data_IF_458123993702
#
_entry.id   IF_458123993702
#
_cell.length_a   1.000
_cell.length_b   1.000
_cell.length_c   1.000
_cell.angle_alpha   90.00
_cell.angle_beta   90.00
_cell.angle_gamma   90.00
#
_symmetry.space_group_name_H-M   'P 1'
#
loop_
_entity.id
_entity.type
_entity.pdbx_description
1 polymer ?
#
# COMPACT_ATOMS: atom_id res chain seq x y z
N UNK A 1 -8.58 0.45 -7.32
CA UNK A 1 -7.22 1.10 -7.38
C UNK A 1 -7.27 2.23 -6.34
N UNK A 2 -6.68 1.80 -5.67
CA UNK A 2 -5.77 2.40 -4.56
C UNK A 2 -4.69 3.88 -4.83
N UNK A 3 -5.13 5.14 -4.37
CA UNK A 3 -4.29 6.32 -5.19
C UNK A 3 -3.59 7.23 -3.86
N UNK A 4 -2.88 7.10 -3.57
CA UNK A 4 -1.95 8.16 -2.93
C UNK A 4 -1.24 9.42 -3.47
N UNK A 5 -1.67 10.60 -2.82
CA UNK A 5 -0.54 11.61 -3.42
C UNK A 5 0.51 11.40 -2.58
N UNK A 6 1.79 12.18 -3.50
CA UNK A 6 3.14 11.62 -2.89
C UNK A 6 4.11 12.49 -3.55
N UNK A 7 5.30 12.78 -2.64
CA UNK A 7 6.12 13.73 -3.47
C UNK A 7 7.71 12.85 -3.41
N UNK A 8 7.97 12.90 -4.53
CA UNK A 8 9.52 12.27 -4.28
C UNK A 8 10.67 12.83 -3.56
N UNK A 9 11.29 12.03 -2.81
CA UNK A 9 12.53 12.68 -2.11
C UNK A 9 14.21 12.14 -2.63
N UNK A 10 13.94 10.92 -3.04
CA UNK A 10 15.05 10.71 -4.14
C UNK A 10 15.01 9.56 -5.06
N UNK A 11 15.55 9.68 -6.35
CA UNK A 11 15.65 8.39 -6.98
C UNK A 11 17.19 8.05 -7.18
N UNK A 12 17.83 6.89 -7.13
CA UNK A 12 18.63 6.09 -7.74
C UNK A 12 18.60 5.02 -8.24
N UNK A 13 19.02 4.98 -9.73
CA UNK A 13 19.18 4.32 -10.36
C UNK A 13 20.32 3.10 -10.36
N UNK A 14 19.76 2.13 -10.91
CA UNK A 14 20.40 0.49 -10.34
C UNK A 14 20.04 -0.03 -11.74
N UNK A 15 21.05 -0.32 -12.37
CA UNK A 15 20.73 -0.41 -14.09
C UNK A 15 19.88 -0.20 -14.62
N UNK A 16 18.64 -0.93 -15.17
CA UNK A 16 17.51 -0.68 -15.70
C UNK A 16 16.50 -0.21 -14.96
N UNK A 17 16.67 -0.16 -13.25
CA UNK A 17 15.59 -0.12 -12.07
C UNK A 17 16.13 1.20 -11.79
N UNK A 18 14.96 1.76 -11.01
CA UNK A 18 14.98 3.07 -10.47
C UNK A 18 14.47 2.44 -9.08
N UNK A 19 15.36 3.20 -8.13
CA UNK A 19 15.19 2.75 -6.72
C UNK A 19 14.25 3.94 -5.97
N UNK A 20 13.17 4.62 -6.04
CA UNK A 20 12.56 5.87 -5.80
C UNK A 20 11.88 5.89 -4.19
N UNK A 21 12.06 7.00 -3.68
CA UNK A 21 11.87 7.01 -2.12
C UNK A 21 11.04 8.03 -2.21
N UNK A 22 9.67 7.91 -1.69
CA UNK A 22 8.74 8.96 -1.56
C UNK A 22 7.71 8.99 -0.35
N UNK A 23 7.63 10.24 -0.50
CA UNK A 23 6.73 10.42 1.09
C UNK A 23 5.05 10.13 0.51
N UNK A 24 4.24 10.01 1.68
CA UNK A 24 2.90 9.88 1.09
C UNK A 24 2.34 9.93 2.58
N UNK A 25 1.44 10.36 2.77
CA UNK A 25 0.50 10.81 4.36
C UNK A 25 1.28 10.19 5.56
N UNK A 26 2.80 11.15 5.54
CA UNK A 26 3.59 11.30 6.29
C UNK A 26 4.10 10.32 6.55
N UNK A 27 4.81 9.56 5.57
CA UNK A 27 5.06 8.23 5.69
C UNK A 27 5.93 7.49 4.20
N UNK A 28 6.96 7.09 4.57
CA UNK A 28 8.16 6.83 3.55
C UNK A 28 7.58 5.49 3.10
N UNK A 29 7.65 5.66 1.22
CA UNK A 29 7.26 4.59 0.61
C UNK A 29 8.78 4.07 0.08
N UNK A 30 8.83 3.14 -0.93
CA UNK A 30 9.91 2.52 -1.29
C UNK A 30 9.18 2.24 -2.67
N UNK A 31 9.56 2.56 -3.69
CA UNK A 31 9.11 2.24 -4.99
C UNK A 31 10.33 1.00 -6.31
N UNK A 32 10.19 0.40 -6.63
CA UNK A 32 11.05 -0.02 -7.78
C UNK A 32 10.32 0.20 -8.96
N UNK A 33 10.63 1.14 -9.97
CA UNK A 33 10.32 1.19 -11.19
C UNK A 33 11.25 1.15 -12.21
N UNK A 34 10.92 0.50 -13.63
CA UNK A 34 11.72 0.44 -14.57
C UNK A 34 12.15 1.86 -15.70
N UNK A 35 13.68 2.01 -15.62
CA UNK A 35 13.92 2.97 -16.42
C UNK A 35 13.69 2.75 -17.99
N UNK A 36 13.77 4.15 -18.80
CA UNK A 36 13.44 5.23 -18.21
C UNK A 36 12.06 5.75 -17.95
N UNK A 37 12.58 6.51 -16.80
CA UNK A 37 11.00 7.30 -16.46
C UNK A 37 11.55 8.80 -15.88
N UNK A 38 11.20 9.76 -16.37
CA UNK A 38 11.24 11.36 -15.75
C UNK A 38 9.77 11.52 -15.05
N UNK A 39 10.00 11.66 -13.60
CA UNK A 39 8.45 12.22 -13.38
C UNK A 39 8.86 13.77 -12.66
N UNK A 40 7.83 14.38 -12.34
CA UNK A 40 7.91 15.64 -11.56
C UNK A 40 7.86 15.42 -10.33
N UNK A 41 8.56 16.04 -9.12
CA UNK A 41 8.55 15.68 -7.89
C UNK A 41 6.95 15.58 -7.24
N UNK A 42 5.87 15.78 -7.89
CA UNK A 42 5.02 15.36 -6.81
C UNK A 42 4.18 14.63 -8.07
N UNK A 43 3.95 13.11 -7.34
CA UNK A 43 2.90 12.13 -7.86
C UNK A 43 2.24 11.47 -7.36
N UNK A 44 1.67 10.48 -7.61
CA UNK A 44 0.61 9.79 -7.45
C UNK A 44 1.05 8.29 -7.02
N UNK A 45 0.98 7.67 -6.34
CA UNK A 45 1.36 6.33 -5.94
C UNK A 45 -0.16 5.35 -6.23
N UNK A 46 0.01 4.18 -7.37
CA UNK A 46 -1.34 4.19 -7.74
C UNK A 46 -0.90 1.88 -7.42
N UNK A 47 -2.05 1.48 -6.68
CA UNK A 47 -1.71 -0.25 -6.40
C UNK A 47 -3.38 -0.42 -6.45
N UNK A 48 -3.12 -1.89 -6.83
CA UNK A 48 -4.48 -2.66 -6.67
C UNK A 48 -4.66 -3.03 -5.34
N UNK A 49 -6.33 -3.45 -5.07
CA UNK A 49 -6.64 -3.46 -3.75
C UNK A 49 -6.27 -5.12 -3.49
N UNK A 50 -6.04 -5.95 -4.48
CA UNK A 50 -5.44 -7.22 -4.37
C UNK A 50 -4.16 -7.42 -4.03
N UNK A 51 -3.16 -5.92 -4.18
CA UNK A 51 -2.02 -6.32 -4.34
C UNK A 51 -1.87 -5.60 -2.48
N UNK A 52 -2.98 -5.55 -1.87
CA UNK A 52 -2.21 -4.71 -0.12
C UNK A 52 -2.40 -6.16 0.57
N UNK A 53 -1.56 -6.44 1.46
CA UNK A 53 -1.29 -7.12 2.05
C UNK A 53 -1.56 -6.94 3.53
N UNK A 54 -2.45 -7.98 4.39
CA UNK A 54 -2.75 -7.02 5.71
C UNK A 54 -2.06 -8.34 6.86
N UNK A 55 -1.51 -7.48 8.00
CA UNK A 55 -1.41 -8.90 8.88
C UNK A 55 -1.66 -7.66 10.19
N UNK A 56 -1.31 -8.85 11.23
CA UNK A 56 -1.73 -8.24 12.93
C UNK A 56 -0.90 -7.61 13.27
N UNK A 57 -1.24 -6.67 14.30
CA UNK A 57 -0.29 -5.49 14.20
C UNK A 57 1.04 -6.05 15.34
N UNK A 58 0.91 -7.39 15.61
CA UNK A 58 1.98 -7.84 16.22
C UNK A 58 3.05 -8.60 15.46
N UNK A 59 2.53 -8.24 14.10
CA UNK A 59 3.50 -9.01 13.04
C UNK A 59 4.70 -8.09 12.43
N UNK A 60 5.74 -9.29 12.43
CA UNK A 60 6.98 -8.46 12.00
C UNK A 60 7.54 -8.87 10.24
N UNK A 61 7.16 -7.59 9.47
CA UNK A 61 7.17 -8.24 7.64
C UNK A 61 8.33 -8.03 7.19
N UNK A 62 9.01 -8.73 6.31
CA UNK A 62 10.18 -8.47 5.44
C UNK A 62 9.70 -7.35 3.88
N UNK A 63 9.40 -6.06 4.48
CA UNK A 63 9.09 -5.22 3.57
C UNK A 63 9.57 -4.15 3.58
N UNK A 64 10.23 -2.81 3.20
CA UNK A 64 10.05 -1.79 3.26
C UNK A 64 9.03 -0.70 3.48
N UNK A 65 7.61 -1.17 3.25
CA UNK A 65 6.59 -0.45 3.15
C UNK A 65 5.34 -1.19 4.00
N UNK A 66 5.45 -1.09 5.28
CA UNK A 66 4.51 -1.52 6.12
C UNK A 66 4.12 -0.53 7.42
N UNK A 67 2.71 -0.37 6.96
CA UNK A 67 1.84 0.69 8.27
C UNK A 67 1.23 0.27 8.59
N UNK A 68 0.63 0.92 9.76
CA UNK A 68 -0.34 0.77 10.63
C UNK A 68 -1.66 1.58 10.06
N UNK A 69 -2.72 0.89 10.12
CA UNK A 69 -3.79 1.75 9.69
C UNK A 69 -5.05 1.08 10.45
N UNK A 70 -6.69 1.96 10.83
CA UNK A 70 -7.77 1.38 11.08
C UNK A 70 -8.43 0.56 10.34
N UNK A 71 -9.14 -0.43 10.81
CA UNK A 71 -10.28 -0.98 10.09
C UNK A 71 -11.52 -0.30 10.53
N UNK A 72 -11.74 0.32 8.76
CA UNK A 72 -13.30 1.30 8.97
C UNK A 72 -14.08 0.52 8.70
N UNK A 73 -14.43 -0.49 7.87
CA UNK A 73 -15.17 -1.19 7.55
C UNK A 73 -14.99 -2.66 6.63
N UNK A 74 -15.71 -3.64 6.55
CA UNK A 74 -15.59 -4.77 5.92
C UNK A 74 -16.98 -4.88 5.23
N UNK A 75 -16.70 -5.46 4.02
CA UNK A 75 -17.94 -5.70 3.51
C UNK A 75 -17.44 -6.98 2.65
N UNK A 76 -18.44 -7.92 3.43
CA UNK A 76 -18.26 -9.79 3.60
C UNK A 76 -18.90 -10.27 2.16
N UNK A 77 -18.07 -10.70 0.88
CA UNK A 77 -18.11 -11.68 0.26
C UNK A 77 -18.09 -12.75 0.47
N UNK A 78 -18.41 -13.96 -0.57
CA UNK A 78 -18.56 -15.92 -0.64
C UNK A 78 -16.82 -16.21 -0.31
N UNK A 79 -16.33 -15.17 -1.48
CA UNK A 79 -14.72 -15.36 -1.76
C UNK A 79 -13.53 -14.37 -0.95
N UNK A 80 -14.17 -13.23 -1.44
CA UNK A 80 -13.35 -12.13 -0.73
C UNK A 80 -14.08 -11.17 0.15
N UNK A 81 -13.63 -10.67 1.48
CA UNK A 81 -13.91 -9.58 2.03
C UNK A 81 -13.28 -8.37 1.37
N UNK A 82 -14.07 -7.16 1.17
CA UNK A 82 -13.04 -5.78 1.03
C UNK A 82 -13.28 -5.48 2.07
N UNK A 83 -11.79 -5.13 2.59
CA UNK A 83 -11.44 -4.41 3.88
C UNK A 83 -11.59 -2.79 3.49
N UNK A 84 -11.99 -1.73 4.56
CA UNK A 84 -11.95 -0.28 3.78
C UNK A 84 -10.44 0.18 5.37
N UNK A 85 -9.92 0.67 4.87
CA UNK A 85 -8.77 1.26 5.47
C UNK A 85 -8.76 2.37 5.66
N UNK A 86 -8.34 3.14 7.50
CA UNK A 86 -8.38 4.56 7.43
C UNK A 86 -6.17 4.67 7.65
N UNK A 87 -6.15 5.61 6.76
CA UNK A 87 -4.41 5.81 6.51
C UNK A 87 -4.24 7.59 6.52
N UNK A 88 -3.39 8.06 6.84
CA UNK A 88 -3.20 9.37 6.94
C UNK A 88 -4.34 10.38 6.49
N UNK A 89 -5.61 10.31 7.14
CA UNK A 89 -6.56 11.32 6.94
C UNK A 89 -7.42 10.81 5.51
N UNK A 90 -7.13 9.67 5.02
CA UNK A 90 -7.76 8.70 4.14
C UNK A 90 -8.16 7.67 3.86
N UNK A 91 -8.46 7.15 2.80
CA UNK A 91 -9.18 5.68 2.84
C UNK A 91 -8.53 4.95 1.59
N UNK A 92 -8.16 4.08 2.03
CA UNK A 92 -7.55 2.47 0.97
C UNK A 92 -8.53 1.16 1.61
N UNK A 93 -8.40 0.71 0.15
CA UNK A 93 -9.32 -0.88 -0.04
C UNK A 93 -8.04 -1.85 -0.33
N UNK A 94 -8.51 -2.70 0.92
CA UNK A 94 -7.86 -4.15 0.45
C UNK A 94 -8.81 -5.16 0.12
N UNK A 95 -8.45 -6.25 -1.00
CA UNK A 95 -9.37 -7.43 -1.23
C UNK A 95 -8.22 -8.53 -0.30
N UNK A 96 -8.96 -9.28 0.27
CA UNK A 96 -8.21 -10.26 1.29
C UNK A 96 -9.48 -11.79 0.95
N UNK A 97 -8.95 -12.79 0.69
CA UNK A 97 -9.84 -14.42 0.86
C UNK A 97 -10.04 -14.27 1.93
N UNK A 98 -11.87 -14.56 2.08
CA UNK A 98 -12.78 -14.38 3.21
C UNK A 98 -12.11 -15.69 3.84
N UNK A 99 -11.66 -16.75 3.39
CA UNK A 99 -11.26 -17.93 4.33
C UNK A 99 -10.02 -17.67 5.49
N UNK A 100 -9.15 -16.79 4.71
CA UNK A 100 -8.20 -16.11 5.53
C UNK A 100 -8.91 -15.04 6.44
N UNK A 101 -9.64 -14.32 6.36
CA UNK A 101 -9.79 -13.36 7.20
C UNK A 101 -10.85 -13.66 7.83
N UNK A 102 -11.43 -14.93 8.16
CA UNK A 102 -11.75 -15.60 9.35
C UNK A 102 -11.08 -16.45 9.57
N UNK A 103 -10.15 -17.08 9.53
CA UNK A 103 -9.03 -17.54 10.26
C UNK A 103 -8.25 -16.79 11.17
N UNK A 104 -7.74 -15.64 10.52
CA UNK A 104 -7.45 -14.49 11.21
C UNK A 104 -7.72 -13.62 12.62
N UNK A 105 -9.49 -13.86 12.69
CA UNK A 105 -9.87 -13.22 13.10
C UNK A 105 -10.02 -11.55 12.71
N UNK A 106 -9.89 -11.13 11.52
CA UNK A 106 -9.98 -9.96 10.97
C UNK A 106 -11.07 -8.99 10.93
N UNK A 107 -12.44 -9.58 11.43
CA UNK A 107 -13.63 -8.84 11.91
C UNK A 107 -13.66 -8.37 13.49
N UNK A 108 -12.79 -8.53 14.38
CA UNK A 108 -12.48 -8.28 15.32
C UNK A 108 -10.89 -7.24 15.50
N UNK A 109 -10.92 -7.28 14.32
CA UNK A 109 -9.58 -6.27 14.82
C UNK A 109 -10.06 -4.37 14.32
N UNK A 110 -9.27 -4.06 15.55
CA UNK A 110 -10.11 -2.36 14.94
C UNK A 110 -8.57 -1.45 14.53
N UNK A 111 -7.56 -2.22 14.60
CA UNK A 111 -6.11 -2.23 13.92
C UNK A 111 -5.50 -2.95 13.14
N UNK A 112 -4.43 -2.93 11.94
CA UNK A 112 -4.48 -3.98 11.16
C UNK A 112 -2.62 -3.11 10.94
N UNK A 113 -1.90 -3.87 10.25
CA UNK A 113 -0.78 -3.96 9.36
C UNK A 113 -1.30 -3.70 7.94
N UNK A 114 -0.99 -2.69 6.99
CA UNK A 114 -0.66 -3.28 5.67
C UNK A 114 0.16 -2.97 5.26
N UNK A 115 0.96 -4.19 4.19
CA UNK A 115 2.17 -4.02 3.66
C UNK A 115 2.13 -3.83 1.57
N UNK A 116 2.56 -3.65 0.99
CA UNK A 116 2.60 -3.24 -0.42
C UNK A 116 3.78 -3.61 -0.62
N UNK A 117 4.44 -4.66 -1.56
CA UNK A 117 5.83 -4.62 -2.17
C UNK A 117 6.11 -3.34 -2.90
N UNK A 118 7.60 -3.17 -3.15
CA UNK A 118 7.90 -1.73 -3.77
C UNK A 118 7.59 -2.00 -5.17
N UNK A 119 7.90 -3.24 -5.84
CA UNK A 119 7.62 -3.49 -7.18
C UNK A 119 5.84 -3.40 -7.68
N UNK A 120 4.82 -3.19 -6.60
CA UNK A 120 3.66 -3.37 -7.09
C UNK A 120 2.90 -2.14 -6.94
N UNK A 121 3.76 -0.93 -6.99
CA UNK A 121 3.06 0.31 -7.03
C UNK A 121 3.70 1.24 -8.18
N UNK A 122 2.46 1.41 -8.50
CA UNK A 122 3.32 2.35 -9.84
C UNK A 122 2.89 4.12 -9.69
N UNK A 123 3.65 4.32 -10.30
CA UNK A 123 4.27 6.03 -10.12
C UNK A 123 3.56 6.83 -11.21
N UNK A 124 2.79 7.62 -10.98
CA UNK A 124 2.28 8.24 -11.94
C UNK A 124 2.25 10.19 -11.48
N UNK A 125 3.04 10.64 -13.06
CA UNK A 125 2.91 11.84 -12.52
C UNK A 125 2.08 13.14 -12.43
N UNK A 126 1.77 13.80 -11.60
CA UNK A 126 0.72 15.02 -11.18
C UNK A 126 1.04 16.39 -11.73
N UNK A 127 -0.17 16.43 -13.07
CA UNK A 127 0.32 17.65 -13.65
C UNK A 127 -0.34 18.73 -12.63
#
# INVERSE_FOLDING_TARGET
MNILDATIETITPHGELLYVQARAADSAFAILAVAPLELPKKVRLLFKETDVLLARCDSALLSPNVYAASVNGITKGELFWQVALGFGGGSLVALVLAANARAHNLESQTEILWSIKPTEITLQGED
#
